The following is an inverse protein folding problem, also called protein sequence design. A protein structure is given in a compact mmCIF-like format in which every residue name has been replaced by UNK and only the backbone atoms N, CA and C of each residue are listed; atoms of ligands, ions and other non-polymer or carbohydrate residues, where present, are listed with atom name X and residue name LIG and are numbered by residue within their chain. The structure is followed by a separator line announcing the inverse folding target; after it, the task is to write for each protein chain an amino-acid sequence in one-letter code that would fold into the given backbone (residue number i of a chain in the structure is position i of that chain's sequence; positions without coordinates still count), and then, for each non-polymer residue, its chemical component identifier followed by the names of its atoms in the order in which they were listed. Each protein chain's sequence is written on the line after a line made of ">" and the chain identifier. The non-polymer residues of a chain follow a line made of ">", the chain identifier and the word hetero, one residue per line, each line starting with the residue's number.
data_IF_893854015543
#
_entry.id   IF_893854015543
#
_cell.length_a   1.000
_cell.length_b   1.000
_cell.length_c   1.000
_cell.angle_alpha   90.00
_cell.angle_beta   90.00
_cell.angle_gamma   90.00
#
_symmetry.space_group_name_H-M   'P 1'
#
loop_
_entity.id
_entity.type
_entity.pdbx_description
1 polymer ?
#
# COMPACT_ATOMS: atom_id res chain seq x y z
N UNK A 1 -6.80 8.76 -20.73
CA UNK A 1 -6.06 9.56 -19.85
C UNK A 1 -6.51 10.02 -18.40
N UNK A 2 -5.12 9.78 -17.95
CA UNK A 2 -5.54 10.06 -16.35
C UNK A 2 -5.09 11.62 -16.56
N UNK A 3 -5.95 12.11 -15.08
CA UNK A 3 -5.99 13.83 -15.24
C UNK A 3 -4.72 14.18 -15.17
N UNK A 4 -4.56 15.37 -15.32
CA UNK A 4 -2.88 16.35 -15.34
C UNK A 4 -2.41 15.86 -13.67
N UNK A 5 -3.43 16.64 -12.82
CA UNK A 5 -2.99 16.36 -11.13
C UNK A 5 -2.47 15.25 -10.75
N UNK A 6 -2.63 14.03 -11.66
CA UNK A 6 -1.98 12.60 -11.28
C UNK A 6 -0.62 12.35 -11.51
N UNK A 7 -0.38 13.44 -12.68
CA UNK A 7 1.56 13.09 -12.58
C UNK A 7 2.22 13.52 -11.61
N UNK A 8 2.68 12.80 -10.92
CA UNK A 8 3.86 12.95 -9.72
C UNK A 8 4.61 14.26 -9.97
N UNK A 9 4.86 14.67 -8.73
CA UNK A 9 5.99 16.13 -8.88
C UNK A 9 7.48 15.40 -8.80
N UNK A 10 7.66 16.35 -9.85
CA UNK A 10 9.45 15.93 -9.65
C UNK A 10 10.33 15.25 -8.81
N UNK A 11 10.87 13.98 -8.64
CA UNK A 11 11.46 13.37 -8.14
C UNK A 11 12.93 13.22 -8.09
N UNK A 12 14.18 13.16 -7.42
CA UNK A 12 15.32 12.72 -7.96
C UNK A 12 15.30 10.93 -8.25
N UNK A 13 15.72 10.31 -9.35
CA UNK A 13 15.19 8.53 -9.39
C UNK A 13 16.12 7.92 -8.48
N UNK A 14 17.51 8.89 -7.93
CA UNK A 14 17.93 7.69 -6.36
C UNK A 14 17.54 8.24 -5.60
N UNK A 15 16.27 8.54 -5.33
CA UNK A 15 15.49 8.70 -3.68
C UNK A 15 14.44 7.73 -3.99
N UNK A 16 14.17 7.61 -5.09
CA UNK A 16 13.18 6.35 -5.07
C UNK A 16 13.54 5.36 -4.84
N UNK A 17 12.86 4.19 -4.31
CA UNK A 17 13.13 3.50 -4.08
C UNK A 17 12.04 1.65 -4.16
N UNK A 18 12.31 0.86 -4.61
CA UNK A 18 11.17 -0.47 -3.96
C UNK A 18 11.46 -0.74 -2.85
N UNK A 19 10.03 -0.86 -2.27
CA UNK A 19 10.01 -1.67 -1.22
C UNK A 19 9.10 -3.11 -1.03
N UNK A 20 9.38 -3.91 -0.85
CA UNK A 20 8.85 -5.10 -0.53
C UNK A 20 8.48 -6.34 -2.18
N UNK A 21 7.71 -6.90 -2.49
CA UNK A 21 7.71 -7.87 -3.67
C UNK A 21 8.31 -7.11 -4.99
N UNK A 22 9.15 -7.68 -6.07
CA UNK A 22 8.63 -7.44 -7.26
C UNK A 22 7.61 -7.78 -8.23
N UNK A 23 6.56 -8.07 -7.07
CA UNK A 23 5.04 -8.37 -7.91
C UNK A 23 4.32 -7.45 -7.01
N UNK A 24 2.68 -7.92 -6.88
CA UNK A 24 1.71 -7.47 -5.84
C UNK A 24 2.08 -7.41 -4.43
N UNK A 25 2.20 -6.23 -3.66
CA UNK A 25 2.43 -5.32 -2.46
C UNK A 25 4.06 -4.72 -1.98
N UNK A 26 4.60 -4.81 -3.22
CA UNK A 26 5.82 -3.50 -3.18
C UNK A 26 5.60 -2.62 -3.82
N UNK A 27 5.99 -1.76 -3.31
CA UNK A 27 5.40 0.01 -3.25
C UNK A 27 6.94 0.56 -3.42
N UNK A 28 7.19 1.93 -4.21
CA UNK A 28 8.00 2.79 -4.18
C UNK A 28 7.65 3.56 -3.62
N UNK A 29 9.15 4.09 -2.84
CA UNK A 29 9.09 4.73 -1.52
C UNK A 29 9.99 6.44 -1.97
N UNK A 30 9.96 7.44 -1.05
CA UNK A 30 11.63 8.05 -0.96
C UNK A 30 12.18 7.53 -0.14
N UNK A 31 12.87 6.95 -0.09
CA UNK A 31 14.34 6.64 0.75
C UNK A 31 14.56 7.81 1.78
N UNK A 32 14.60 9.15 1.86
CA UNK A 32 14.95 10.32 2.76
C UNK A 32 13.74 10.01 4.03
N UNK A 33 12.96 9.30 3.93
CA UNK A 33 11.40 8.99 5.09
C UNK A 33 11.69 7.90 5.97
N UNK A 34 13.17 6.91 5.31
CA UNK A 34 13.21 5.43 6.06
C UNK A 34 13.38 5.58 7.40
N UNK A 35 14.76 6.46 7.58
CA UNK A 35 15.19 6.23 8.87
C UNK A 35 14.42 7.46 10.24
N UNK A 36 13.87 8.35 9.30
CA UNK A 36 13.01 9.16 10.14
C UNK A 36 11.45 8.55 10.46
N UNK A 37 11.44 7.55 9.84
CA UNK A 37 9.74 6.66 10.40
C UNK A 37 9.54 6.13 11.38
N UNK A 38 9.09 6.45 12.20
CA UNK A 38 8.91 5.79 14.11
C UNK A 38 7.68 4.93 13.73
N UNK A 39 6.67 4.56 13.02
CA UNK A 39 6.07 3.58 13.19
C UNK A 39 5.54 3.52 11.73
N UNK A 40 5.21 2.38 11.06
CA UNK A 40 4.73 1.88 10.08
C UNK A 40 3.22 1.53 10.30
N UNK A 41 2.63 1.92 9.69
CA UNK A 41 0.79 2.20 9.79
C UNK A 41 0.33 1.27 8.50
N UNK A 42 0.05 0.18 8.78
CA UNK A 42 -0.76 -0.87 7.52
C UNK A 42 -1.92 -1.11 7.59
N UNK A 43 -3.08 -0.76 6.51
CA UNK A 43 -4.44 -0.81 6.86
C UNK A 43 -4.75 -1.37 5.21
N UNK A 44 -5.17 -2.91 5.38
CA UNK A 44 -4.92 -4.16 4.31
C UNK A 44 -3.49 -4.29 4.46
N UNK A 45 -3.40 -5.81 4.79
CA UNK A 45 -2.48 -6.62 4.86
C UNK A 45 -2.91 -7.95 4.06
N UNK A 46 -3.89 -8.47 4.12
CA UNK A 46 -3.95 -9.24 3.69
C UNK A 46 -3.13 -10.38 3.35
N UNK A 47 -2.86 -11.52 3.20
CA UNK A 47 -1.74 -12.48 3.55
C UNK A 47 -0.25 -12.40 2.92
N UNK A 48 -0.21 -11.22 2.88
CA UNK A 48 1.04 -10.49 2.44
C UNK A 48 1.71 -9.33 3.50
N UNK A 49 3.11 -9.74 4.23
CA UNK A 49 3.65 -8.80 5.12
C UNK A 49 5.13 -8.57 4.68
N UNK A 50 5.48 -8.57 3.29
CA UNK A 50 7.07 -8.51 2.53
C UNK A 50 7.14 -6.79 2.44
N UNK A 51 6.39 -6.16 2.24
CA UNK A 51 6.58 -5.40 2.50
C UNK A 51 6.85 -4.37 4.08
N UNK A 52 6.22 -5.05 4.93
CA UNK A 52 6.47 -4.49 6.48
C UNK A 52 7.73 -5.10 6.59
N UNK A 53 8.20 -6.67 6.59
CA UNK A 53 9.75 -7.04 6.83
C UNK A 53 10.80 -6.55 6.09
N UNK A 54 10.44 -6.35 4.72
CA UNK A 54 12.07 -5.16 4.03
C UNK A 54 12.18 -4.13 4.70
N UNK A 55 10.87 -3.37 4.62
CA UNK A 55 10.62 -1.93 5.68
C UNK A 55 11.76 -2.40 6.84
N UNK A 56 11.19 -2.74 7.61
CA UNK A 56 11.85 -3.56 8.88
C UNK A 56 13.25 -3.63 8.99
N UNK A 57 13.92 -4.31 7.90
CA UNK A 57 15.26 -4.27 7.47
C UNK A 57 16.12 -3.28 7.55
N UNK A 58 15.55 -2.65 6.36
CA UNK A 58 16.36 -1.15 6.33
C UNK A 58 15.91 -0.31 7.49
N UNK A 59 15.30 -0.61 8.17
CA UNK A 59 14.53 0.45 9.95
C UNK A 59 14.19 0.04 10.43
N UNK A 60 15.25 -1.00 11.87
CA UNK A 60 14.77 -1.73 12.78
C UNK A 60 14.51 -1.39 13.46
N UNK A 61 14.30 0.03 13.55
CA UNK A 61 13.72 0.19 15.17
C UNK A 61 12.25 1.02 14.46
N UNK A 62 11.52 0.77 13.49
CA UNK A 62 10.56 1.31 13.05
C UNK A 62 9.60 0.03 13.89
N UNK A 63 8.37 0.57 14.95
CA UNK A 63 7.20 -0.05 14.88
C UNK A 63 6.11 -0.23 13.89
N UNK A 64 5.77 -1.47 13.47
CA UNK A 64 4.81 -2.10 13.16
C UNK A 64 3.36 -2.18 13.03
N UNK A 65 2.25 -1.66 13.02
CA UNK A 65 0.78 -1.90 13.54
C UNK A 65 -0.25 -1.73 11.70
N UNK A 66 -0.10 -2.96 12.43
CA UNK A 66 -1.33 -3.95 10.84
C UNK A 66 -2.55 -3.88 11.06
N UNK A 67 -3.33 -3.47 10.66
CA UNK A 67 -4.75 -3.51 10.69
C UNK A 67 -5.89 -4.23 9.67
N UNK A 68 -6.03 -5.27 9.87
CA UNK A 68 -6.81 -5.96 8.37
C UNK A 68 -7.89 -7.12 9.30
N UNK A 69 -8.57 -7.55 9.22
CA UNK A 69 -10.18 -7.94 9.59
C UNK A 69 -10.13 -9.51 9.37
N UNK A 70 -9.57 -9.68 7.77
CA UNK A 70 -9.38 -10.70 7.00
C UNK A 70 -8.58 -11.70 7.70
N UNK A 71 -7.58 -11.64 7.44
CA UNK A 71 -6.68 -12.83 8.57
C UNK A 71 -6.41 -12.70 9.97
N UNK A 72 -7.50 -13.40 10.30
CA UNK A 72 -7.65 -13.86 11.38
C UNK A 72 -7.45 -15.46 11.55
N UNK A 73 -8.07 -15.91 12.86
CA UNK A 73 -8.09 -17.51 12.82
C UNK A 73 -8.51 -18.89 11.82
N UNK A 74 -9.79 -18.24 11.42
CA UNK A 74 -10.84 -18.62 10.31
C UNK A 74 -9.74 -18.82 9.23
N UNK A 75 -9.39 -17.71 8.86
CA UNK A 75 -8.51 -17.40 7.18
C UNK A 75 -7.43 -18.01 7.31
N UNK A 76 -6.83 -18.66 8.55
CA UNK A 76 -5.58 -19.79 8.69
C UNK A 76 -6.06 -20.85 8.83
N UNK A 77 -7.03 -21.16 9.55
CA UNK A 77 -7.39 -22.67 9.40
C UNK A 77 -8.15 -23.04 7.98
N UNK A 78 -8.58 -22.14 7.04
CA UNK A 78 -9.56 -22.40 6.04
C UNK A 78 -8.12 -22.29 4.94
N UNK A 79 -7.04 -21.69 5.15
CA UNK A 79 -6.27 -21.94 4.35
C UNK A 79 -5.28 -23.28 4.42
N UNK A 80 -5.08 -23.33 5.37
CA UNK A 80 -4.30 -24.64 6.22
C UNK A 80 -5.28 -26.34 5.87
N UNK A 81 -6.25 -26.40 5.32
CA UNK A 81 -6.73 -27.17 5.11
C UNK A 81 -7.09 -27.01 3.47
N UNK A 82 -6.83 -26.03 3.04
CA UNK A 82 -7.11 -25.97 1.17
C UNK A 82 -5.76 -26.47 0.87
N UNK A 83 -4.55 -25.97 1.71
CA UNK A 83 -3.20 -26.20 1.27
C UNK A 83 -2.90 -27.72 1.46
N UNK A 84 -3.15 -28.66 2.55
CA UNK A 84 -3.28 -29.69 3.16
C UNK A 84 -4.14 -30.49 2.07
N UNK A 85 -5.45 -30.35 1.83
CA UNK A 85 -5.87 -31.25 0.60
C UNK A 85 -5.21 -30.97 -0.75
N UNK A 86 -4.84 -30.07 -0.83
CA UNK A 86 -4.18 -29.87 -2.18
C UNK A 86 -2.50 -30.43 -2.21
N UNK A 87 -2.32 -30.85 -1.03
CA UNK A 87 -1.09 -31.78 -1.08
C UNK A 87 -1.50 -33.20 -1.37
N UNK A 88 -2.50 -33.49 -0.80
CA UNK A 88 -2.53 -34.62 -0.84
C UNK A 88 -3.58 -35.32 -2.56
N UNK A 89 -4.00 -34.48 -2.58
CA UNK A 89 -4.90 -34.58 -4.32
C UNK A 89 -4.57 -34.61 -5.47
N UNK A 90 -3.53 -33.67 -5.16
CA UNK A 90 -2.31 -33.01 -6.59
C UNK A 90 -1.18 -34.27 -6.57
N UNK A 91 -0.78 -35.30 -7.35
CA UNK A 91 0.21 -35.78 -7.40
C UNK A 91 1.67 -34.87 -7.56
N UNK A 92 1.27 -33.47 -8.48
CA UNK A 92 2.15 -32.58 -8.61
C UNK A 92 2.48 -31.98 -7.20
N UNK A 93 4.01 -32.44 -6.04
CA UNK A 93 4.18 -31.41 -5.49
C UNK A 93 4.51 -30.24 -5.96
N UNK A 94 4.17 -29.27 -5.81
CA UNK A 94 4.59 -27.55 -5.76
C UNK A 94 5.25 -27.28 -4.47
N UNK A 95 6.45 -27.14 -4.99
CA UNK A 95 7.42 -26.73 -3.74
C UNK A 95 6.57 -25.05 -3.01
N UNK A 96 6.07 -24.29 -4.05
CA UNK A 96 4.72 -23.11 -3.63
C UNK A 96 3.96 -23.66 -3.01
N UNK A 97 3.52 -24.12 -2.53
CA UNK A 97 2.42 -25.45 -1.59
C UNK A 97 2.76 -25.86 -0.11
N UNK A 98 3.67 -25.86 -0.48
CA UNK A 98 4.95 -26.53 0.87
C UNK A 98 5.25 -25.20 1.79
N UNK A 99 5.75 -24.15 1.28
CA UNK A 99 6.07 -22.94 1.15
C UNK A 99 5.38 -22.26 1.76
N UNK A 100 4.23 -22.10 1.52
CA UNK A 100 2.77 -21.82 2.70
C UNK A 100 2.30 -22.22 3.47
N UNK A 101 2.39 -23.74 3.82
CA UNK A 101 2.19 -24.44 5.59
C UNK A 101 3.11 -23.15 6.23
N UNK A 102 4.32 -23.43 5.65
CA UNK A 102 4.88 -22.52 7.00
C UNK A 102 4.83 -20.75 7.02
N UNK A 103 3.81 -20.40 6.25
CA UNK A 103 3.48 -18.51 6.01
C UNK A 103 2.57 -18.24 7.13
N UNK A 104 2.35 -19.39 7.92
CA UNK A 104 1.30 -18.86 9.52
C UNK A 104 2.44 -18.86 10.87
N UNK A 105 3.66 -19.90 10.38
CA UNK A 105 4.56 -19.97 11.58
C UNK A 105 5.65 -18.27 11.15
N UNK A 106 5.59 -18.09 9.95
CA UNK A 106 6.39 -16.99 9.75
C UNK A 106 5.10 -15.97 10.03
N UNK A 107 3.78 -15.80 9.79
CA UNK A 107 2.86 -14.79 10.48
C UNK A 107 3.29 -14.19 12.13
N UNK A 108 2.81 -15.74 12.84
CA UNK A 108 3.20 -15.59 14.37
C UNK A 108 4.61 -15.42 14.84
N UNK A 109 5.35 -15.20 13.57
CA UNK A 109 6.94 -14.47 14.17
C UNK A 109 7.25 -13.35 13.59
N UNK A 110 6.53 -12.69 12.54
CA UNK A 110 6.41 -11.75 12.47
C UNK A 110 6.08 -10.61 13.26
N UNK A 111 4.89 -10.90 13.45
CA UNK A 111 3.98 -10.44 14.44
C UNK A 111 3.71 -10.88 16.28
N UNK A 112 4.96 -11.14 16.50
CA UNK A 112 5.91 -10.70 17.85
C UNK A 112 5.89 -9.54 18.44
N UNK A 113 6.11 -9.20 19.55
CA UNK A 113 6.56 -8.00 20.32
C UNK A 113 6.57 -6.77 20.10
N UNK A 114 7.46 -6.02 18.75
CA UNK A 114 6.66 -4.62 18.62
C UNK A 114 6.37 -4.86 17.44
N UNK A 115 6.07 -5.88 16.40
CA UNK A 115 4.88 -6.04 15.53
C UNK A 115 3.53 -6.54 15.73
N UNK A 116 2.59 -5.32 15.68
CA UNK A 116 1.19 -6.12 16.05
C UNK A 116 0.29 -5.52 14.62
N UNK A 117 -0.35 -6.91 14.95
CA UNK A 117 -1.85 -7.16 14.08
C UNK A 117 -2.63 -6.67 14.64
N UNK A 118 -3.81 -5.74 14.23
CA UNK A 118 -5.00 -6.00 14.98
C UNK A 118 -5.94 -6.57 13.99
N UNK A 119 -6.96 -7.29 14.43
CA UNK A 119 -8.25 -8.04 13.51
C UNK A 119 -8.99 -7.06 13.29
N UNK A 120 -9.40 -5.73 12.88
CA UNK A 120 -9.89 -4.99 13.20
C UNK A 120 -10.06 -3.97 11.47
N UNK A 121 -11.25 -4.07 10.98
CA UNK A 121 -12.01 -3.26 9.86
C UNK A 121 -11.82 -1.94 10.14
N UNK A 122 -10.84 -1.21 9.46
CA UNK A 122 -10.41 -0.04 9.10
C UNK A 122 -11.75 0.89 8.18
N UNK A 123 -12.28 2.12 9.48
CA UNK A 123 -13.74 2.75 8.76
C UNK A 123 -13.39 4.26 9.41
N UNK A 124 -14.16 5.12 8.84
CA UNK A 124 -14.16 6.48 9.23
C UNK A 124 -14.84 6.68 10.44
N UNK A 125 -16.03 6.14 10.72
CA UNK A 125 -16.23 6.09 12.50
C UNK A 125 -16.87 4.48 13.05
N UNK A 126 -15.91 3.94 13.86
CA UNK A 126 -16.40 2.83 14.44
C UNK A 126 -17.89 2.34 14.88
N UNK A 127 -18.24 1.46 14.73
CA UNK A 127 -19.61 1.02 15.08
C UNK A 127 -19.50 -0.23 16.09
N UNK A 128 -18.65 -1.03 15.86
CA UNK A 128 -18.67 -2.08 16.85
C UNK A 128 -16.78 -2.27 17.67
N UNK A 129 -16.99 -3.33 17.86
CA UNK A 129 -15.07 -3.88 18.86
C UNK A 129 -14.63 -3.94 17.62
N UNK A 130 -15.00 -4.72 16.20
CA UNK A 130 -14.15 -5.14 15.39
C UNK A 130 -13.65 -4.13 14.09
N UNK A 131 -13.71 -3.15 14.46
CA UNK A 131 -13.82 -1.62 13.82
C UNK A 131 -12.70 -0.66 14.52
N UNK A 132 -12.32 0.07 13.46
CA UNK A 132 -11.40 0.96 13.90
C UNK A 132 -11.29 2.26 13.26
N UNK A 133 -11.42 3.57 13.99
CA UNK A 133 -11.48 4.82 13.12
C UNK A 133 -9.96 5.24 12.78
N UNK A 134 -9.78 5.72 11.00
CA UNK A 134 -8.31 6.09 10.71
C UNK A 134 -8.13 7.02 11.90
N UNK A 135 -9.21 7.96 12.44
CA UNK A 135 -8.31 9.00 13.42
C UNK A 135 -7.74 8.18 14.65
N UNK A 136 -8.58 7.10 15.28
CA UNK A 136 -8.21 6.54 16.12
C UNK A 136 -6.52 6.19 16.01
N UNK A 137 -6.45 5.42 14.87
CA UNK A 137 -5.15 4.82 14.88
C UNK A 137 -4.14 6.19 14.46
N UNK A 138 -4.17 7.05 13.73
CA UNK A 138 -3.64 7.92 14.09
C UNK A 138 -3.23 9.05 14.89
N UNK A 139 -3.99 8.74 15.98
CA UNK A 139 -4.03 9.41 17.60
C UNK A 139 -2.63 9.37 18.06
N UNK A 140 -2.63 10.30 18.57
CA UNK A 140 -0.90 10.04 19.35
C UNK A 140 0.38 9.55 18.29
N UNK A 141 0.48 9.05 17.66
CA UNK A 141 1.57 8.63 16.64
C UNK A 141 2.16 9.88 15.89
N UNK A 142 3.40 9.53 15.77
CA UNK A 142 3.86 10.81 14.73
C UNK A 142 5.16 10.04 13.69
N UNK A 143 5.25 10.70 13.14
CA UNK A 143 6.89 10.49 11.97
C UNK A 143 6.03 8.98 11.20
N UNK A 144 4.85 9.06 10.88
CA UNK A 144 4.00 8.16 9.99
C UNK A 144 4.29 7.63 8.91
N UNK A 145 4.77 6.44 8.40
CA UNK A 145 4.71 5.80 7.09
C UNK A 145 3.10 5.04 6.89
N UNK A 146 2.47 5.45 6.28
CA UNK A 146 1.17 5.23 6.57
C UNK A 146 0.79 4.32 5.09
N UNK A 147 0.37 3.12 5.10
CA UNK A 147 -0.34 2.47 3.97
C UNK A 147 -1.60 1.91 3.90
N UNK A 148 -2.26 2.52 3.23
CA UNK A 148 -4.02 1.89 3.03
C UNK A 148 -4.11 1.56 1.70
N UNK A 149 -4.58 -0.08 1.79
CA UNK A 149 -5.23 -0.73 0.91
C UNK A 149 -6.75 -1.46 1.45
N UNK A 150 -7.51 -0.80 1.28
CA UNK A 150 -8.62 -1.55 2.08
C UNK A 150 -9.74 -1.85 1.25
N UNK A 151 -9.80 -2.24 -0.25
CA UNK A 151 -11.01 -2.21 -0.74
C UNK A 151 -11.64 -1.93 -1.14
N UNK A 152 -11.57 -0.15 -1.53
CA UNK A 152 -12.85 0.72 -1.80
C UNK A 152 -13.05 1.52 -0.91
N UNK A 153 -12.74 1.66 0.31
CA UNK A 153 -12.96 2.26 1.36
C UNK A 153 -12.27 3.06 1.69
N UNK A 154 -10.93 3.43 0.79
CA UNK A 154 -10.05 4.42 1.04
C UNK A 154 -10.33 6.03 1.09
N UNK A 155 -11.65 6.10 0.00
CA UNK A 155 -11.97 7.28 -0.29
C UNK A 155 -12.61 7.92 1.10
N UNK A 156 -13.19 7.25 1.87
CA UNK A 156 -14.36 7.71 3.32
C UNK A 156 -13.02 7.84 4.01
N UNK A 157 -11.88 7.72 3.84
CA UNK A 157 -10.65 8.19 5.35
C UNK A 157 -9.82 9.03 4.44
N UNK A 158 -9.93 9.44 3.59
CA UNK A 158 -9.28 10.77 3.34
C UNK A 158 -9.59 11.86 3.78
N UNK A 159 -10.16 12.31 3.92
CA UNK A 159 -10.20 13.59 4.86
C UNK A 159 -10.14 13.20 6.48
N UNK A 160 -9.89 12.74 7.06
CA UNK A 160 -8.79 12.31 8.27
C UNK A 160 -7.49 12.09 7.75
N UNK A 161 -7.07 11.43 7.29
CA UNK A 161 -5.87 11.57 6.78
C UNK A 161 -5.34 12.97 6.23
N UNK A 162 -5.99 14.06 5.56
CA UNK A 162 -5.49 15.09 5.18
C UNK A 162 -5.78 16.09 6.58
N UNK A 163 -6.56 15.78 7.56
CA UNK A 163 -6.28 16.81 8.57
C UNK A 163 -4.94 15.96 9.49
N UNK A 164 -4.95 15.09 9.61
CA UNK A 164 -3.56 14.58 9.91
C UNK A 164 -1.77 14.33 9.57
N UNK A 165 -1.96 15.25 8.31
CA UNK A 165 -1.19 15.05 7.33
C UNK A 165 0.41 15.43 8.31
N UNK A 166 0.29 16.50 9.26
CA UNK A 166 1.15 16.90 9.78
C UNK A 166 2.20 15.62 10.71
N UNK A 167 1.54 14.91 11.16
CA UNK A 167 2.03 13.67 11.23
C UNK A 167 2.43 12.40 10.43
N UNK A 168 2.07 12.39 9.08
CA UNK A 168 2.44 11.59 8.11
C UNK A 168 3.71 12.03 7.16
N UNK A 169 5.03 11.41 7.11
CA UNK A 169 5.56 11.27 6.15
C UNK A 169 5.72 10.98 5.09
N UNK A 170 5.04 9.97 4.73
CA UNK A 170 5.19 8.97 3.38
C UNK A 170 3.29 8.40 4.04
N UNK A 171 2.41 8.46 2.73
CA UNK A 171 1.45 7.89 2.30
C UNK A 171 1.49 7.42 1.53
N UNK A 172 1.14 5.88 1.24
CA UNK A 172 1.12 4.49 0.18
C UNK A 172 -0.63 4.52 0.18
N UNK A 173 -1.05 4.52 -1.19
CA UNK A 173 -2.06 4.05 -0.70
C UNK A 173 -2.55 4.12 -2.06
N UNK A 174 -3.72 2.36 -2.56
CA UNK A 174 -3.99 2.37 -3.18
C UNK A 174 -5.67 2.21 -3.54
N UNK A 175 -5.82 2.63 -5.04
CA UNK A 175 -7.17 3.71 -5.42
C UNK A 175 -7.95 2.40 -6.38
N UNK A 176 -8.85 2.38 -5.86
CA UNK A 176 -10.08 0.99 -6.13
C UNK A 176 -11.05 1.84 -7.27
N UNK A 177 -11.36 1.07 -8.27
CA UNK A 177 -12.67 2.10 -9.08
C UNK A 177 -12.10 3.35 -9.46
N UNK A 178 -11.05 3.66 -9.59
CA UNK A 178 -10.42 5.42 -9.68
C UNK A 178 -11.79 5.92 -10.54
N UNK A 179 -12.03 5.48 -11.89
CA UNK A 179 -12.68 6.46 -12.79
C UNK A 179 -14.09 7.03 -12.11
N UNK A 180 -15.06 6.07 -11.08
CA UNK A 180 -15.81 6.29 -10.15
C UNK A 180 -15.50 7.30 -9.10
N UNK A 181 -14.51 7.26 -8.77
CA UNK A 181 -14.08 8.21 -7.76
C UNK A 181 -13.02 9.60 -8.14
N UNK A 182 -12.71 9.62 -9.62
CA UNK A 182 -11.55 10.42 -9.80
C UNK A 182 -11.73 12.04 -9.57
N UNK A 183 -12.74 12.63 -9.16
CA UNK A 183 -13.18 13.75 -8.42
C UNK A 183 -12.82 13.84 -6.95
N UNK A 184 -12.66 13.19 -6.05
CA UNK A 184 -12.27 12.89 -4.92
C UNK A 184 -11.03 12.34 -4.84
N UNK A 185 -10.38 11.66 -5.72
CA UNK A 185 -8.80 12.18 -5.27
C UNK A 185 -7.93 13.12 -5.63
N UNK A 186 -8.82 13.92 -7.00
CA UNK A 186 -8.17 15.06 -7.19
C UNK A 186 -8.84 15.62 -6.57
N UNK A 187 -9.72 16.20 -5.58
CA UNK A 187 -10.42 17.35 -4.40
C UNK A 187 -8.83 16.87 -3.34
N UNK A 188 -8.44 15.77 -2.70
CA UNK A 188 -7.91 15.16 -1.87
C UNK A 188 -6.25 15.83 -1.89
N UNK A 189 -5.23 15.71 -3.64
CA UNK A 189 -4.05 16.06 -4.19
C UNK A 189 -4.16 17.53 -4.08
N UNK A 190 -5.29 18.17 -4.60
CA UNK A 190 -5.48 19.48 -4.51
C UNK A 190 -5.19 20.18 -3.34
N UNK A 191 -6.08 19.49 -2.18
CA UNK A 191 -6.06 20.32 -1.15
C UNK A 191 -5.19 19.86 0.24
N UNK A 192 -4.17 18.42 -0.22
CA UNK A 192 -3.51 18.02 0.53
C UNK A 192 -2.01 18.40 0.60
N UNK A 193 -1.23 18.93 1.84
CA UNK A 193 0.42 18.74 2.08
C UNK A 193 1.04 17.51 1.35
N UNK A 194 0.24 16.77 1.07
CA UNK A 194 0.87 15.36 0.87
C UNK A 194 0.90 15.23 -1.06
N UNK A 195 2.28 15.58 -0.97
CA UNK A 195 2.09 15.68 -3.01
C UNK A 195 2.45 14.07 -2.90
N UNK A 196 2.30 13.98 -4.64
CA UNK A 196 2.10 13.21 -5.46
C UNK A 196 3.33 13.04 -5.71
N UNK A 197 4.41 11.95 -5.52
CA UNK A 197 5.75 11.65 -6.05
C UNK A 197 5.96 10.45 -6.91
N UNK A 198 4.93 9.42 -6.73
CA UNK A 198 5.03 8.08 -7.38
C UNK A 198 3.81 7.78 -7.68
N UNK A 199 3.32 7.18 -8.65
CA UNK A 199 1.92 6.21 -9.36
C UNK A 199 2.12 5.06 -10.23
N UNK A 200 1.39 4.05 -9.92
CA UNK A 200 1.79 3.00 -10.50
C UNK A 200 0.25 2.43 -10.96
N UNK A 201 -0.31 1.78 -11.85
CA UNK A 201 -1.13 1.55 -12.52
C UNK A 201 -1.36 0.02 -12.21
N UNK A 202 -2.32 -0.75 -11.36
CA UNK A 202 -2.37 -2.06 -10.63
C UNK A 202 -3.03 -2.96 -11.85
N UNK A 203 -1.74 -3.84 -12.61
CA UNK A 203 -2.47 -4.28 -13.84
C UNK A 203 -3.60 -5.75 -13.36
N UNK A 204 -3.52 -6.35 -12.24
CA UNK A 204 -4.44 -6.93 -11.60
C UNK A 204 -5.71 -6.58 -12.02
N UNK A 205 -6.37 -5.84 -11.61
CA UNK A 205 -7.73 -5.25 -11.40
C UNK A 205 -7.58 -4.79 -13.45
N UNK A 206 -6.83 -4.56 -14.02
CA UNK A 206 -7.19 -4.30 -15.29
C UNK A 206 -7.50 -2.80 -15.38
N UNK A 207 -7.81 -2.82 -16.89
CA UNK A 207 -7.51 -1.72 -17.15
C UNK A 207 -9.70 -1.37 -17.69
N UNK A 208 -10.02 0.16 -17.97
CA UNK A 208 -11.29 0.33 -18.24
C UNK A 208 -11.45 0.58 -19.85
N UNK A 209 -12.51 0.96 -20.20
CA UNK A 209 -12.79 1.47 -21.71
C UNK A 209 -11.71 2.28 -22.76
N UNK A 210 -11.47 3.09 -21.94
CA UNK A 210 -10.37 4.51 -21.81
C UNK A 210 -8.97 3.83 -21.94
N UNK A 211 -8.70 2.49 -21.63
CA UNK A 211 -7.47 2.22 -21.54
C UNK A 211 -6.76 2.47 -20.20
N UNK A 212 -7.10 3.23 -18.92
CA UNK A 212 -6.96 3.72 -17.81
C UNK A 212 -7.29 2.49 -17.15
N UNK A 213 -5.83 2.26 -15.95
CA UNK A 213 -5.97 1.14 -15.17
C UNK A 213 -7.62 1.22 -13.63
N UNK A 214 -8.41 0.16 -13.47
CA UNK A 214 -8.97 0.70 -12.63
C UNK A 214 -8.72 1.08 -11.11
N UNK A 215 -7.47 0.48 -10.66
CA UNK A 215 -6.64 0.62 -9.87
C UNK A 215 -5.38 1.00 -9.84
N UNK A 216 -4.92 2.06 -8.99
CA UNK A 216 -3.87 2.66 -8.81
C UNK A 216 -2.95 2.87 -7.65
N UNK A 217 -1.44 2.73 -7.09
CA UNK A 217 -1.05 2.62 -6.42
C UNK A 217 -0.10 4.18 -6.20
N UNK A 218 -0.47 4.85 -5.00
CA UNK A 218 0.04 6.19 -5.61
C UNK A 218 0.85 6.59 -3.95
N UNK A 219 2.09 6.98 -4.08
CA UNK A 219 2.98 7.32 -3.27
C UNK A 219 3.29 8.98 -3.30
N UNK A 220 2.54 9.46 -1.86
CA UNK A 220 2.55 10.90 -1.47
C UNK A 220 3.45 10.93 -0.20
N UNK A 221 4.37 12.08 -0.51
CA UNK A 221 5.43 12.52 0.54
C UNK A 221 4.69 14.00 0.94
N UNK A 222 5.25 14.12 2.25
CA UNK A 222 4.82 15.49 2.94
C UNK A 222 5.67 16.49 2.72
N UNK A 223 4.88 17.34 2.06
CA UNK A 223 6.32 18.51 1.23
C UNK A 223 6.47 19.96 2.50
N UNK A 224 5.93 19.37 3.74
CA UNK A 224 6.33 20.34 4.65
C UNK A 224 7.55 20.01 5.41
N UNK A 225 7.66 18.51 5.22
CA UNK A 225 8.56 17.66 6.21
C UNK A 225 9.86 17.79 5.22
N UNK A 226 9.14 17.41 3.69
CA UNK A 226 10.64 17.41 2.62
C UNK A 226 10.40 18.01 1.15
N UNK A 227 11.60 18.21 1.11
CA UNK A 227 11.76 19.60 -0.27
C UNK A 227 11.36 18.81 -1.17
N UNK A 228 10.02 19.60 -2.21
CA UNK A 228 10.21 18.55 -3.41
C UNK A 228 10.29 19.57 -4.53
N UNK A 229 10.39 19.56 -5.45
CA UNK A 229 10.76 20.39 -7.03
C UNK A 229 8.90 20.32 -6.78
N UNK A 230 9.10 21.84 -7.01
CA UNK A 230 7.36 22.53 -7.92
C UNK A 230 7.12 21.81 -9.52
N UNK A 231 7.87 21.52 -9.93
CA UNK A 231 7.99 20.67 -11.46
C UNK A 231 7.08 19.58 -11.50
N UNK A 232 6.14 19.11 -12.15
CA UNK A 232 6.17 17.62 -12.23
C UNK A 232 7.11 16.99 -13.57
N UNK A 233 6.47 15.54 -12.81
CA UNK A 233 8.16 14.43 -13.59
C UNK A 233 8.15 14.15 -14.87
N UNK A 234 8.83 14.09 -15.76
CA UNK A 234 9.27 14.09 -16.52
C UNK A 234 9.20 12.56 -17.07
N UNK A 235 9.03 11.40 -15.83
CA UNK A 235 9.36 10.33 -16.00
C UNK A 235 7.78 9.37 -16.67
N UNK A 236 8.61 8.54 -18.09
CA UNK A 236 7.28 7.57 -18.05
C UNK A 236 7.07 6.63 -16.53
N UNK A 237 5.89 6.41 -16.97
CA UNK A 237 5.24 5.12 -16.18
C UNK A 237 4.21 4.26 -16.70
N UNK A 238 5.19 2.56 -16.01
CA UNK A 238 5.52 2.33 -14.99
C UNK A 238 7.45 3.19 -15.36
N UNK A 239 7.92 3.22 -13.82
CA UNK A 239 9.39 3.78 -14.06
C UNK A 239 10.14 2.03 -13.94
N UNK A 240 10.76 1.98 -15.77
CA UNK A 240 12.03 0.64 -15.75
C UNK A 240 13.08 0.80 -14.02
N UNK A 241 13.03 -0.17 -13.48
CA UNK A 241 13.71 -0.90 -12.42
C UNK A 241 13.16 -0.51 -11.08
N UNK A 242 12.13 0.47 -11.27
CA UNK A 242 11.38 0.58 -9.81
C UNK A 242 9.75 -0.35 -9.69
N UNK A 243 8.98 -0.10 -10.80
CA UNK A 243 8.13 -0.52 -11.02
C UNK A 243 8.00 -1.98 -11.86
N UNK A 244 7.07 -2.76 -11.13
CA UNK A 244 6.98 -4.62 -11.54
C UNK A 244 5.36 -4.87 -11.57
N UNK A 245 5.00 -5.17 -12.46
CA UNK A 245 4.15 -5.92 -12.75
C UNK A 245 3.37 -6.48 -11.39
N UNK A 246 1.98 -5.97 -10.71
CA UNK A 246 0.98 -6.88 -9.97
C UNK A 246 1.14 -8.15 -9.88
N UNK A 247 0.36 -8.82 -11.25
CA UNK A 247 0.14 -9.66 -12.23
C UNK A 247 1.11 -10.32 -13.29
N UNK A 248 1.66 -10.94 -12.97
CA UNK A 248 2.80 -11.37 -13.98
C UNK A 248 2.31 -12.00 -15.74
N UNK A 249 0.91 -12.42 -15.50
CA UNK A 249 0.59 -12.78 -16.79
C UNK A 249 0.03 -11.82 -17.63
N UNK A 250 0.30 -10.84 -17.38
CA UNK A 250 -0.40 -9.10 -18.10
C UNK A 250 0.85 -8.32 -17.74
N UNK A 251 1.16 -7.79 -19.19
CA UNK A 251 1.80 -6.34 -19.21
C UNK A 251 1.23 -5.59 -18.50
N UNK A 252 2.07 -4.31 -17.97
CA UNK A 252 2.17 -3.37 -17.00
C UNK A 252 1.62 -2.50 -17.93
N UNK A 253 0.53 -1.48 -17.54
CA UNK A 253 -0.13 -0.51 -17.61
C UNK A 253 0.50 0.75 -18.02
N UNK A 254 0.69 1.49 -19.16
CA UNK A 254 1.43 2.90 -19.50
C UNK A 254 0.36 3.66 -19.20
N UNK A 255 0.74 4.62 -18.12
CA UNK A 255 0.12 5.87 -17.85
C UNK A 255 0.51 7.03 -18.57
N UNK A 256 -1.05 7.55 -19.22
CA UNK A 256 -0.68 8.69 -19.95
C UNK A 256 -1.45 9.64 -19.12
N UNK A 257 -1.31 10.73 -18.87
CA UNK A 257 -1.71 12.09 -18.41
C UNK A 257 -2.00 13.07 -19.78
N UNK A 258 -3.70 13.90 -18.98
CA UNK A 258 -3.54 14.94 -19.92
C UNK A 258 -3.07 15.78 -19.94
N UNK A 259 -2.61 17.02 -20.73
CA UNK A 259 -1.83 18.47 -20.69
C UNK A 259 -2.39 19.09 -20.08
#
# INVERSE_FOLDING_TARGET
>A
MLPKIFKPYKSIKKNLIRVGPNTDGGYVIDKRVIKKVKTLISCGLNDDWEFEKEFLKINPYCEILAYDHTVNKKFWKNRFKKDLISFFLLKKLRLRKILNIFKYIDYINFFKKNNKHYIKKVVLKSKNKKEISIKKILKNKKNILLKIDIEGDEYKVLEPIKKNFQHIYLLIIEFHNIHKNIDKIKKFLMKSKLKLIHIHGNNYSGINKNKDPNVVEMTMLNSEKFKLSKNKSKFKYPIKDLDYVNFKRRNDIELRFND
#
